data_IF_978407767221
#
_entry.id   IF_978407767221
#
_cell.length_a   1.000
_cell.length_b   1.000
_cell.length_c   1.000
_cell.angle_alpha   90.00
_cell.angle_beta   90.00
_cell.angle_gamma   90.00
#
_symmetry.space_group_name_H-M   'P 1'
#
loop_
_entity.id
_entity.type
_entity.pdbx_description
1 polymer ?
#
# COMPACT_ATOMS: atom_id res chain seq x y z
N UNK A 1 -10.17 -17.32 -9.99
CA UNK A 1 -11.95 -17.34 -8.78
C UNK A 1 -12.64 -16.53 -10.37
N UNK A 2 -13.61 -17.12 -10.33
CA UNK A 2 -14.88 -16.79 -11.88
C UNK A 2 -15.62 -15.70 -11.42
N UNK A 3 -15.13 -14.17 -11.29
CA UNK A 3 -15.51 -13.05 -10.48
C UNK A 3 -16.02 -12.49 -12.06
N UNK A 4 -16.51 -12.53 -13.25
CA UNK A 4 -16.87 -12.35 -14.21
C UNK A 4 -16.09 -10.68 -14.89
N UNK A 5 -15.09 -10.64 -13.98
CA UNK A 5 -14.38 -9.15 -14.46
C UNK A 5 -13.18 -10.02 -15.94
N UNK A 6 -13.65 -8.92 -16.76
CA UNK A 6 -12.85 -8.67 -18.24
C UNK A 6 -11.41 -8.23 -17.93
N UNK A 7 -11.35 -8.08 -16.34
CA UNK A 7 -9.87 -6.96 -16.28
C UNK A 7 -9.05 -8.15 -15.33
N UNK A 8 -8.12 -8.62 -16.55
CA UNK A 8 -6.93 -9.31 -16.08
C UNK A 8 -6.00 -8.58 -15.22
N UNK A 9 -5.57 -7.18 -15.46
CA UNK A 9 -4.41 -6.15 -14.70
C UNK A 9 -5.03 -5.23 -14.72
N UNK A 10 -4.48 -4.33 -13.79
CA UNK A 10 -4.45 -3.20 -13.74
C UNK A 10 -3.33 -2.05 -14.78
N UNK A 11 -4.20 -1.24 -15.77
CA UNK A 11 -2.85 -0.44 -16.76
C UNK A 11 -3.03 0.77 -16.27
N UNK A 12 -2.07 1.24 -15.18
CA UNK A 12 -2.21 3.07 -15.21
C UNK A 12 -1.96 3.62 -16.42
N UNK A 13 -1.42 3.41 -17.98
CA UNK A 13 -1.74 4.52 -18.83
C UNK A 13 -3.26 4.31 -19.58
N UNK A 14 -3.64 3.90 -19.38
CA UNK A 14 -5.25 3.74 -19.92
C UNK A 14 -6.47 4.00 -18.35
N UNK A 15 -5.83 4.23 -16.97
CA UNK A 15 -6.40 4.57 -16.18
C UNK A 15 -7.17 6.08 -16.65
N UNK A 16 -8.64 5.98 -15.95
CA UNK A 16 -9.30 7.76 -16.49
C UNK A 16 -9.50 8.00 -14.81
N UNK A 17 -9.10 8.85 -14.79
CA UNK A 17 -8.88 10.01 -13.08
C UNK A 17 -9.93 10.70 -13.13
N UNK A 18 -11.64 10.59 -13.60
CA UNK A 18 -12.39 11.39 -13.16
C UNK A 18 -12.89 10.74 -12.64
N UNK A 19 -13.25 11.77 -11.35
CA UNK A 19 -12.66 13.19 -11.20
C UNK A 19 -11.67 12.88 -10.71
N UNK A 20 -10.69 13.87 -11.39
CA UNK A 20 -8.86 14.36 -10.56
C UNK A 20 -8.46 14.17 -9.63
N UNK A 21 -9.56 14.12 -8.29
CA UNK A 21 -9.13 13.88 -7.03
C UNK A 21 -10.28 13.52 -6.03
N UNK A 22 -10.01 12.38 -5.27
CA UNK A 22 -10.69 11.68 -4.03
C UNK A 22 -11.30 12.79 -3.38
N UNK A 23 -11.94 12.12 -2.38
CA UNK A 23 -12.83 13.20 -1.45
C UNK A 23 -11.66 13.86 -0.63
N UNK A 24 -10.67 12.70 -0.22
CA UNK A 24 -9.62 13.21 0.81
C UNK A 24 -8.61 14.53 0.14
N UNK A 25 -8.77 14.97 -1.37
CA UNK A 25 -8.09 16.23 -1.57
C UNK A 25 -6.66 15.34 -1.94
N UNK A 26 -5.72 16.36 -1.85
CA UNK A 26 -4.55 15.93 -2.35
C UNK A 26 -3.83 15.31 -1.30
N UNK A 27 -3.34 13.97 -1.08
CA UNK A 27 -2.76 13.23 0.27
C UNK A 27 -0.79 13.03 -0.41
N UNK A 28 -0.37 13.56 0.21
CA UNK A 28 1.00 13.32 0.49
C UNK A 28 1.64 12.67 0.83
N UNK A 29 3.05 12.01 0.28
CA UNK A 29 3.82 10.59 1.08
C UNK A 29 3.94 10.94 2.47
N UNK A 30 4.37 12.44 2.86
CA UNK A 30 4.02 12.61 4.33
C UNK A 30 3.07 12.55 5.15
N UNK A 31 2.07 13.15 4.52
CA UNK A 31 0.52 13.26 5.24
C UNK A 31 0.04 11.93 5.47
N UNK A 32 0.78 10.48 4.59
CA UNK A 32 0.35 8.98 4.11
C UNK A 32 1.12 8.29 5.98
N UNK A 33 2.87 9.35 5.62
CA UNK A 33 3.59 8.30 6.45
C UNK A 33 2.50 9.09 7.85
N UNK A 34 2.91 9.99 8.21
CA UNK A 34 2.25 10.77 9.73
C UNK A 34 0.65 9.56 9.98
N UNK A 35 -0.03 9.26 9.33
CA UNK A 35 -1.37 8.79 9.57
C UNK A 35 -1.37 7.07 9.77
N UNK A 36 -0.35 6.58 8.84
CA UNK A 36 0.35 5.08 9.33
C UNK A 36 0.91 4.99 10.82
N UNK A 37 1.63 6.08 11.26
CA UNK A 37 2.18 6.01 12.07
C UNK A 37 1.77 6.32 13.24
N UNK A 38 0.33 7.00 13.36
CA UNK A 38 -0.52 7.34 14.39
C UNK A 38 -1.07 6.09 14.57
N UNK A 39 -1.48 5.50 13.25
CA UNK A 39 -2.11 4.02 14.01
C UNK A 39 -1.45 3.09 14.07
N UNK A 40 -0.56 2.84 13.39
CA UNK A 40 0.58 1.81 14.14
C UNK A 40 0.84 1.69 15.41
N UNK A 41 1.16 3.38 16.21
CA UNK A 41 1.59 3.69 17.15
C UNK A 41 0.20 3.50 18.25
N UNK A 42 -0.56 3.67 18.01
CA UNK A 42 -2.06 3.40 18.71
C UNK A 42 -2.29 1.47 18.60
N UNK A 43 -2.35 0.45 17.56
CA UNK A 43 -2.97 -0.54 17.33
C UNK A 43 -1.72 -1.28 17.97
N UNK A 44 -0.60 -0.86 17.49
CA UNK A 44 0.75 -2.12 17.75
C UNK A 44 1.22 -2.65 19.33
N UNK A 45 0.34 -1.76 20.64
CA UNK A 45 0.23 -2.42 21.87
C UNK A 45 -1.06 -2.93 22.24
N UNK A 46 -2.30 -2.59 21.34
CA UNK A 46 -3.03 -3.84 21.53
C UNK A 46 -2.96 -5.13 21.35
N UNK A 47 -2.44 -4.58 19.83
CA UNK A 47 -2.12 -6.46 19.59
C UNK A 47 -1.10 -7.00 20.17
N UNK A 48 0.43 -6.58 21.35
CA UNK A 48 0.46 -7.39 22.00
C UNK A 48 -0.31 -7.49 22.80
N UNK A 49 -0.87 -7.19 23.65
CA UNK A 49 -1.98 -7.16 25.05
C UNK A 49 -2.76 -8.34 24.50
N UNK A 50 -3.34 -8.27 23.41
CA UNK A 50 -4.07 -9.65 23.04
C UNK A 50 -3.49 -10.84 22.05
N UNK A 51 -1.71 -10.55 22.07
CA UNK A 51 -1.09 -11.46 21.44
C UNK A 51 -1.93 -11.73 20.05
N UNK A 52 -2.43 -10.77 19.81
CA UNK A 52 -3.12 -11.35 18.20
C UNK A 52 -2.00 -10.10 17.18
N UNK A 53 -1.36 -11.23 16.01
CA UNK A 53 -0.75 -10.66 15.01
C UNK A 53 -1.23 -9.85 13.89
N UNK A 54 -0.53 -8.89 13.75
CA UNK A 54 -1.33 -7.80 12.35
C UNK A 54 -0.16 -7.75 11.53
N UNK A 55 -0.71 -7.72 9.98
CA UNK A 55 0.09 -8.41 8.80
C UNK A 55 -0.64 -6.83 7.63
N UNK A 56 0.38 -5.98 7.15
CA UNK A 56 0.08 -4.88 6.80
C UNK A 56 -0.02 -5.69 5.21
N UNK A 57 -0.75 -5.62 4.29
CA UNK A 57 -0.88 -6.02 3.28
C UNK A 57 -0.55 -4.79 2.27
N UNK A 58 0.68 -4.94 1.17
CA UNK A 58 0.87 -4.14 0.37
C UNK A 58 -0.08 -3.23 -1.02
N UNK A 59 0.13 -2.13 -0.93
CA UNK A 59 -0.68 -1.59 -1.96
C UNK A 59 -0.70 -2.40 -2.97
N UNK A 60 -2.29 -2.52 -3.51
CA UNK A 60 -2.52 -2.95 -5.08
C UNK A 60 -3.20 -2.35 -5.67
N UNK A 61 -2.90 -1.82 -6.99
CA UNK A 61 -1.69 -2.12 -7.35
C UNK A 61 -0.59 -0.66 -6.97
N UNK A 62 0.36 -1.06 -6.80
CA UNK A 62 1.58 -0.11 -6.16
C UNK A 62 1.54 1.14 -7.58
N UNK A 63 1.46 1.83 -7.36
CA UNK A 63 1.70 3.10 -7.94
C UNK A 63 2.79 4.43 -8.22
N UNK A 64 2.82 4.52 -9.50
CA UNK A 64 4.48 5.32 -9.59
C UNK A 64 4.22 6.39 -8.63
N UNK A 65 5.31 6.33 -8.14
CA UNK A 65 5.45 7.87 -6.97
C UNK A 65 6.34 8.43 -7.80
N UNK A 66 6.08 10.14 -7.33
CA UNK A 66 5.63 10.56 -6.43
C UNK A 66 3.91 10.97 -7.29
N UNK A 67 3.70 10.69 -8.09
CA UNK A 67 2.42 10.76 -8.88
C UNK A 67 0.95 10.74 -8.63
N UNK A 68 1.37 8.69 -7.88
CA UNK A 68 0.28 8.50 -7.24
C UNK A 68 -0.79 8.19 -8.08
N UNK A 69 -1.98 8.26 -7.79
CA UNK A 69 -3.30 8.03 -8.43
C UNK A 69 -4.43 8.66 -7.66
N UNK A 70 -5.27 9.80 -8.73
CA UNK A 70 -6.27 10.34 -8.17
C UNK A 70 -5.87 11.39 -7.11
N UNK A 71 -4.65 11.88 -6.76
CA UNK A 71 -4.17 12.95 -5.65
C UNK A 71 -3.55 11.83 -4.47
N UNK A 72 -3.71 10.61 -4.83
CA UNK A 72 -3.41 9.96 -3.38
C UNK A 72 -1.92 9.15 -3.57
N UNK A 73 -0.93 9.75 -2.66
CA UNK A 73 0.42 8.73 -2.95
C UNK A 73 0.04 7.76 -1.90
N UNK A 74 0.90 6.31 -2.67
CA UNK A 74 0.62 5.39 -2.14
C UNK A 74 1.84 4.69 -1.24
N UNK A 75 2.61 5.18 -0.17
CA UNK A 75 3.64 5.29 0.20
C UNK A 75 4.08 3.17 0.42
N UNK A 76 3.22 2.61 0.66
CA UNK A 76 3.03 1.45 0.91
C UNK A 76 3.32 0.20 -0.66
N UNK A 77 3.67 0.94 -1.58
CA UNK A 77 3.67 -0.18 -3.05
C UNK A 77 5.14 -0.31 -3.33
N UNK A 78 5.97 -0.54 -2.59
CA UNK A 78 7.78 0.23 -2.85
C UNK A 78 8.33 -0.86 -1.66
N UNK A 79 9.55 -1.59 -2.03
CA UNK A 79 10.22 -2.54 -0.61
C UNK A 79 10.72 -1.71 -0.08
N UNK A 80 11.27 -0.16 -0.15
CA UNK A 80 11.63 1.09 0.71
C UNK A 80 10.51 1.33 1.71
N UNK A 81 9.44 1.20 0.84
CA UNK A 81 8.00 2.18 1.84
C UNK A 81 7.53 0.80 2.83
N UNK A 82 7.69 -0.34 2.68
CA UNK A 82 7.51 -2.01 3.37
C UNK A 82 8.76 -2.16 4.20
N UNK A 83 9.97 -1.79 4.02
CA UNK A 83 10.69 -1.87 5.18
C UNK A 83 10.73 -0.64 6.33
N UNK A 84 10.27 0.17 5.66
CA UNK A 84 10.24 1.48 6.63
C UNK A 84 9.05 1.25 7.17
N UNK A 85 7.85 0.84 7.06
CA UNK A 85 6.59 0.42 8.13
C UNK A 85 6.85 -0.88 9.05
N UNK A 86 8.18 -1.44 8.46
CA UNK A 86 8.25 -2.90 9.39
C UNK A 86 9.49 -2.19 11.07
N UNK A 87 9.73 -1.00 10.49
CA UNK A 87 11.18 0.09 11.53
C UNK A 87 10.30 0.91 12.15
N UNK A 88 8.87 1.09 11.99
CA UNK A 88 7.72 2.23 12.56
C UNK A 88 8.05 1.61 13.91
N UNK A 89 7.33 0.59 13.80
CA UNK A 89 7.40 0.05 15.47
C UNK A 89 7.97 -1.30 15.74
N UNK A 90 8.52 -1.95 16.24
CA UNK A 90 9.43 -3.39 15.95
C UNK A 90 8.76 -4.19 16.95
N UNK A 91 7.63 -4.76 16.42
CA UNK A 91 7.48 -6.55 17.21
C UNK A 91 7.33 -7.10 16.76
N UNK A 92 7.03 -8.00 18.08
CA UNK A 92 6.64 -9.82 17.41
C UNK A 92 5.37 -9.59 16.85
N UNK A 93 4.36 -8.84 17.25
CA UNK A 93 3.21 -8.79 16.64
C UNK A 93 2.89 -7.88 15.40
N UNK A 94 3.66 -6.96 15.16
CA UNK A 94 3.74 -5.74 13.76
C UNK A 94 3.91 -6.29 12.97
N UNK A 95 3.69 -7.06 11.64
CA UNK A 95 4.38 -7.80 10.55
C UNK A 95 3.38 -7.42 8.97
N UNK A 96 3.83 -7.84 7.95
CA UNK A 96 3.98 -8.03 6.60
C UNK A 96 3.01 -8.71 6.38
N UNK A 97 2.13 -8.96 5.47
CA UNK A 97 1.42 -10.10 4.78
C UNK A 97 2.41 -10.05 3.45
N UNK A 98 2.86 -11.27 3.13
CA UNK A 98 3.64 -11.59 1.54
C UNK A 98 2.55 -11.76 0.44
N UNK A 99 1.52 -10.86 -0.14
CA UNK A 99 0.93 -11.39 -1.10
C UNK A 99 1.28 -11.12 -2.23
N UNK A 100 1.70 -12.53 -3.28
CA UNK A 100 2.52 -12.75 -4.64
C UNK A 100 1.58 -12.22 -5.21
N UNK A 101 0.41 -11.59 -5.83
CA UNK A 101 -0.31 -11.28 -6.86
C UNK A 101 0.51 -9.69 -6.46
N UNK A 102 0.51 -8.87 -5.36
CA UNK A 102 0.84 -7.56 -5.97
C UNK A 102 2.62 -7.04 -5.67
N UNK A 103 2.99 -7.97 -4.73
CA UNK A 103 4.30 -8.16 -4.72
C UNK A 103 5.29 -7.87 -6.35
N UNK A 104 4.30 -9.17 -7.46
CA UNK A 104 4.88 -9.82 -8.24
C UNK A 104 4.64 -9.02 -9.53
N UNK A 105 3.33 -8.04 -9.25
CA UNK A 105 2.47 -7.42 -10.25
C UNK A 105 3.00 -6.43 -10.84
N UNK A 106 3.88 -6.10 -10.33
CA UNK A 106 4.54 -4.22 -10.58
C UNK A 106 5.57 -4.62 -11.03
N UNK A 107 6.78 -6.01 -11.33
CA UNK A 107 8.20 -6.77 -11.75
C UNK A 107 7.44 -7.01 -13.09
N UNK A 108 7.29 -5.43 -14.13
CA UNK A 108 8.04 -5.95 -15.75
C UNK A 108 9.22 -6.49 -15.13
N UNK A 109 9.60 -7.52 -16.52
CA UNK A 109 10.41 -7.79 -17.26
C UNK A 109 11.28 -6.50 -18.38
N UNK A 110 12.69 -6.06 -17.35
CA UNK A 110 13.44 -5.49 -18.20
C UNK A 110 13.56 -6.00 -19.45
N UNK A 111 12.91 -5.43 -20.86
CA UNK A 111 13.18 -6.19 -21.88
C UNK A 111 12.01 -6.59 -22.62
N UNK A 112 10.83 -5.74 -23.12
CA UNK A 112 10.13 -6.18 -24.11
C UNK A 112 9.28 -4.44 -24.93
#
# INVERSE_FOLDING_TARGET
>A
MEGGSDTRAFRYGKAVEDPPLTKSGNTTADMMWERIDYFVQNMAPVAEEYKTRMALHPHDPGMPRPKGFRGVDRVLGSVEGLKKFIDLHPSSYHGLNFCQGTGFGNVRRSGD
#
